data_IF_968975361220
#
_entry.id   IF_968975361220
#
_cell.length_a   1.000
_cell.length_b   1.000
_cell.length_c   1.000
_cell.angle_alpha   90.00
_cell.angle_beta   90.00
_cell.angle_gamma   90.00
#
_symmetry.space_group_name_H-M   'P 1'
#
loop_
_entity.id
_entity.type
_entity.pdbx_description
1 polymer ?
#
# COMPACT_ATOMS: atom_id res chain seq x y z
N UNK A 1 6.70 3.11 -23.94
CA UNK A 1 7.07 2.12 -23.61
C UNK A 1 8.34 1.70 -23.66
N UNK A 2 9.21 1.46 -25.46
CA UNK A 2 10.14 1.48 -26.42
C UNK A 2 11.27 2.50 -25.56
N UNK A 3 11.24 3.84 -25.55
CA UNK A 3 11.89 4.52 -24.90
C UNK A 3 12.46 4.44 -23.67
N UNK A 4 10.90 4.22 -22.57
CA UNK A 4 11.38 3.78 -21.25
C UNK A 4 12.22 2.81 -20.73
N UNK A 5 12.13 1.63 -21.43
CA UNK A 5 13.09 0.42 -21.30
C UNK A 5 14.73 0.41 -21.65
N UNK A 6 14.66 1.55 -22.02
CA UNK A 6 16.13 1.74 -22.38
C UNK A 6 16.97 2.34 -21.35
N UNK A 7 16.10 3.46 -20.77
CA UNK A 7 16.27 4.21 -19.38
C UNK A 7 16.42 3.78 -18.32
N UNK A 8 15.14 2.81 -18.13
CA UNK A 8 14.89 1.97 -16.94
C UNK A 8 15.17 0.89 -17.13
N UNK A 9 16.81 0.30 -17.07
CA UNK A 9 17.27 -0.91 -16.86
C UNK A 9 16.78 -1.69 -15.74
N UNK A 10 16.86 -2.76 -15.74
CA UNK A 10 17.02 -3.86 -14.20
C UNK A 10 17.45 -3.23 -13.11
N UNK A 11 18.87 -3.03 -12.72
CA UNK A 11 19.85 -2.18 -12.49
C UNK A 11 19.10 -0.77 -11.81
N UNK A 12 18.59 0.00 -12.27
CA UNK A 12 18.31 1.46 -12.03
C UNK A 12 17.01 1.08 -11.03
N UNK A 13 15.96 0.10 -11.89
CA UNK A 13 14.57 -0.54 -11.01
C UNK A 13 14.76 -0.81 -9.58
N UNK A 14 16.02 -1.89 -9.49
CA UNK A 14 16.15 -2.33 -8.19
C UNK A 14 16.81 -0.66 -7.00
N UNK A 15 17.75 -0.04 -8.04
CA UNK A 15 18.45 0.98 -7.33
C UNK A 15 16.94 1.94 -6.67
N UNK A 16 16.24 2.26 -7.45
CA UNK A 16 15.31 2.72 -7.01
C UNK A 16 14.21 2.22 -5.65
N UNK A 17 13.92 0.69 -6.16
CA UNK A 17 13.03 0.04 -5.17
C UNK A 17 13.76 0.36 -3.96
N UNK A 18 15.46 -0.10 -3.81
CA UNK A 18 16.10 0.13 -2.55
C UNK A 18 16.37 1.28 -1.75
N UNK A 19 16.03 2.20 -2.36
CA UNK A 19 16.31 3.45 -2.40
C UNK A 19 14.92 4.27 -1.58
N UNK A 20 13.58 3.60 -2.09
CA UNK A 20 12.22 3.53 -1.56
C UNK A 20 12.37 3.13 0.03
N UNK A 21 12.98 1.83 0.10
CA UNK A 21 12.48 0.62 1.05
C UNK A 21 13.72 1.72 2.12
N UNK A 22 15.16 2.35 1.99
CA UNK A 22 15.29 3.52 2.75
C UNK A 22 14.73 4.48 3.16
N UNK A 23 13.84 5.32 2.41
CA UNK A 23 13.17 6.20 2.67
C UNK A 23 11.99 6.16 3.24
N UNK A 24 11.14 4.93 3.21
CA UNK A 24 10.29 4.53 4.20
C UNK A 24 10.48 3.90 5.83
N UNK A 25 11.98 3.68 5.82
CA UNK A 25 12.30 3.55 7.33
C UNK A 25 12.34 4.49 8.13
N UNK A 26 12.37 6.19 7.71
CA UNK A 26 12.28 6.42 8.56
C UNK A 26 11.16 6.85 8.75
N UNK A 27 10.00 6.87 8.18
CA UNK A 27 8.46 6.67 8.45
C UNK A 27 8.06 5.88 9.10
N UNK A 28 8.65 4.49 9.10
CA UNK A 28 8.41 3.27 10.08
C UNK A 28 8.93 3.51 11.30
N UNK A 29 9.78 3.75 11.59
CA UNK A 29 10.63 4.60 12.59
C UNK A 29 9.84 5.31 13.59
N UNK A 30 9.46 6.41 13.03
CA UNK A 30 7.95 7.49 13.01
C UNK A 30 6.85 7.12 14.26
N UNK A 31 6.34 6.49 12.71
CA UNK A 31 4.97 5.71 13.24
C UNK A 31 5.19 5.05 14.42
N UNK A 32 6.12 3.90 14.30
CA UNK A 32 6.80 3.10 15.71
C UNK A 32 6.55 3.66 16.88
N UNK A 33 6.71 4.82 16.86
CA UNK A 33 6.86 5.71 18.17
C UNK A 33 5.82 6.14 18.20
N UNK A 34 4.79 5.88 17.38
CA UNK A 34 3.56 6.79 17.69
C UNK A 34 3.46 7.72 16.97
N UNK A 35 3.93 8.07 15.81
CA UNK A 35 3.89 8.94 14.67
C UNK A 35 3.48 10.63 14.74
N UNK A 36 2.67 11.40 14.60
CA UNK A 36 2.46 12.70 15.20
C UNK A 36 1.35 12.98 16.47
N UNK A 37 1.36 12.16 17.13
CA UNK A 37 0.81 11.89 18.39
C UNK A 37 2.02 12.87 19.32
N UNK A 38 1.16 13.68 20.35
CA UNK A 38 1.27 14.22 21.51
C UNK A 38 2.42 12.93 22.18
N UNK A 39 1.97 11.92 22.77
CA UNK A 39 2.45 10.95 23.35
C UNK A 39 4.09 10.08 22.39
N UNK A 40 4.16 11.02 21.54
CA UNK A 40 5.44 9.94 20.74
C UNK A 40 6.66 10.02 21.71
N UNK A 41 7.00 8.89 21.29
CA UNK A 41 8.23 8.11 21.94
C UNK A 41 7.80 7.26 23.39
N UNK A 42 6.27 7.62 23.85
CA UNK A 42 6.07 6.80 24.99
C UNK A 42 6.10 5.37 24.92
N UNK A 43 6.37 5.15 26.62
CA UNK A 43 6.36 3.46 26.66
C UNK A 43 5.22 2.62 26.18
N UNK A 44 4.38 3.14 25.95
CA UNK A 44 2.93 2.39 25.51
C UNK A 44 2.91 2.13 23.79
N UNK A 45 3.52 3.26 23.41
CA UNK A 45 3.49 3.52 21.87
C UNK A 45 4.46 2.14 21.59
N UNK A 46 5.95 2.42 22.19
CA UNK A 46 6.91 1.85 21.86
C UNK A 46 6.43 -0.24 22.09
N UNK A 47 5.80 -0.20 23.37
CA UNK A 47 5.34 -1.62 23.29
C UNK A 47 4.56 -2.00 22.46
N UNK A 48 3.64 -1.06 21.82
CA UNK A 48 2.78 -1.68 21.22
C UNK A 48 3.33 -1.70 19.66
N UNK A 49 3.88 -0.91 19.33
CA UNK A 49 5.02 -1.33 18.33
C UNK A 49 5.58 -2.86 18.58
N UNK A 50 6.71 -2.89 19.19
CA UNK A 50 7.29 -3.99 19.81
C UNK A 50 6.32 -5.49 20.02
N UNK A 51 4.60 -5.50 20.14
CA UNK A 51 4.09 -6.50 19.95
C UNK A 51 3.62 -6.73 18.93
N UNK A 52 2.99 -5.56 18.32
CA UNK A 52 2.44 -6.09 16.75
C UNK A 52 3.83 -6.12 15.94
N UNK A 53 5.20 -6.04 15.74
CA UNK A 53 6.05 -6.84 15.55
C UNK A 53 6.72 -8.32 15.41
N UNK A 54 6.55 -8.14 16.92
CA UNK A 54 6.83 -9.39 17.21
C UNK A 54 5.79 -10.53 17.02
N UNK A 55 4.03 -10.31 16.75
CA UNK A 55 3.35 -10.91 16.56
C UNK A 55 3.29 -11.42 14.95
N UNK A 56 4.08 -9.64 14.04
CA UNK A 56 4.26 -10.36 12.75
C UNK A 56 5.46 -11.64 12.53
N UNK A 57 6.57 -11.30 13.10
CA UNK A 57 7.35 -11.73 13.28
C UNK A 57 7.64 -13.52 13.60
N UNK A 58 6.95 -13.37 14.89
CA UNK A 58 6.47 -15.17 14.90
C UNK A 58 5.70 -15.87 14.23
N UNK A 59 4.22 -14.76 13.65
CA UNK A 59 3.65 -15.54 12.11
C UNK A 59 4.47 -15.85 11.58
N UNK A 60 4.99 -15.20 10.58
CA UNK A 60 5.77 -15.42 9.39
C UNK A 60 7.04 -16.51 9.97
N UNK A 61 7.45 -17.04 10.82
CA UNK A 61 8.39 -17.76 11.04
C UNK A 61 7.48 -19.08 11.38
N UNK A 62 6.76 -19.16 12.13
CA UNK A 62 5.47 -20.43 12.35
C UNK A 62 4.76 -20.80 11.27
N UNK A 63 4.47 -19.95 10.32
CA UNK A 63 3.44 -20.33 9.38
C UNK A 63 4.15 -20.48 8.18
N UNK A 64 3.18 -21.61 7.16
CA UNK A 64 3.72 -22.32 5.88
C UNK A 64 2.90 -21.71 4.70
N UNK A 65 3.31 -22.07 3.96
CA UNK A 65 2.97 -21.63 2.55
C UNK A 65 1.63 -20.38 2.44
N UNK A 66 0.13 -20.05 1.94
CA UNK A 66 -0.15 -19.04 1.54
C UNK A 66 -0.15 -18.49 3.35
N UNK A 67 -0.61 -18.89 4.22
CA UNK A 67 -0.60 -18.40 5.56
C UNK A 67 0.65 -16.95 5.73
N UNK A 68 1.60 -17.40 5.60
CA UNK A 68 2.87 -16.60 6.02
C UNK A 68 2.79 -15.20 5.29
N UNK A 69 2.21 -15.22 4.05
CA UNK A 69 1.74 -13.74 3.61
C UNK A 69 0.76 -12.91 4.19
N UNK A 70 0.24 -13.86 5.23
CA UNK A 70 -0.61 -12.64 6.25
C UNK A 70 -0.50 -12.35 8.01
N UNK A 71 1.36 -12.80 7.10
CA UNK A 71 1.91 -12.22 8.44
C UNK A 71 1.69 -10.67 8.69
N UNK A 72 1.62 -9.39 7.84
CA UNK A 72 1.88 -8.40 8.54
C UNK A 72 0.17 -8.64 9.12
N UNK A 73 -1.17 -8.80 8.37
CA UNK A 73 -2.67 -8.70 8.36
C UNK A 73 -2.49 -9.17 10.28
N UNK A 74 -1.61 -10.65 10.46
CA UNK A 74 -1.50 -11.09 11.80
C UNK A 74 -1.34 -10.27 12.77
N UNK A 75 -0.20 -9.57 12.33
CA UNK A 75 0.68 -8.30 13.35
C UNK A 75 -0.49 -7.43 13.59
N UNK A 76 -1.09 -6.71 12.36
CA UNK A 76 -1.94 -5.80 12.76
C UNK A 76 -3.34 -6.42 13.76
N UNK A 77 -3.76 -7.12 13.44
CA UNK A 77 -5.04 -7.93 14.41
C UNK A 77 -4.67 -7.77 15.80
N UNK A 78 -3.72 -8.70 16.29
CA UNK A 78 -2.80 -8.90 17.30
C UNK A 78 -2.13 -7.21 18.36
N UNK A 79 -1.88 -6.69 17.30
CA UNK A 79 -1.65 -5.15 17.65
C UNK A 79 -2.97 -4.11 17.97
N UNK A 80 -3.93 -4.56 16.93
CA UNK A 80 -5.30 -3.63 17.53
C UNK A 80 -5.80 -3.62 18.78
N UNK A 81 -6.02 -5.19 18.48
CA UNK A 81 -6.36 -6.03 20.28
C UNK A 81 -5.54 -5.30 21.53
N UNK A 82 -4.53 -5.39 21.26
CA UNK A 82 -3.70 -4.91 22.10
C UNK A 82 -3.93 -3.37 22.58
N UNK A 83 -3.99 -2.87 21.76
CA UNK A 83 -4.01 -0.84 21.22
C UNK A 83 -5.62 -0.87 22.18
N UNK A 84 -7.03 -2.16 21.46
CA UNK A 84 -7.99 -1.72 22.73
C UNK A 84 -7.33 -2.11 24.14
N UNK A 85 -6.92 -2.87 24.53
CA UNK A 85 -6.17 -2.82 25.21
C UNK A 85 -5.80 -1.86 26.51
N UNK A 86 -5.10 -1.18 25.46
CA UNK A 86 -4.62 -0.39 26.20
C UNK A 86 -5.20 1.23 26.41
N UNK A 87 -6.60 1.18 25.48
CA UNK A 87 -7.34 1.88 25.97
C UNK A 87 -6.85 3.27 24.39
N UNK A 88 -5.89 2.70 23.41
CA UNK A 88 -5.41 3.58 22.28
C UNK A 88 -6.51 3.57 21.20
N UNK A 89 -7.42 2.69 21.32
CA UNK A 89 -8.11 2.83 20.14
C UNK A 89 -9.70 3.60 20.67
N UNK A 90 -10.25 4.94 19.88
CA UNK A 90 -12.12 5.18 20.30
C UNK A 90 -12.76 4.23 19.16
N UNK A 91 -13.60 3.22 20.18
CA UNK A 91 -14.49 2.77 19.30
C UNK A 91 -15.70 3.79 19.08
N UNK A 92 -15.60 4.65 19.57
CA UNK A 92 -17.04 5.50 19.19
C UNK A 92 -17.12 6.18 17.84
N UNK A 93 -15.54 6.00 17.02
CA UNK A 93 -15.63 6.68 15.82
C UNK A 93 -15.37 5.26 14.65
N UNK A 94 -15.73 4.27 15.11
CA UNK A 94 -15.66 3.33 14.56
C UNK A 94 -17.22 2.76 13.75
N UNK A 95 -17.91 3.24 14.31
CA UNK A 95 -19.58 3.19 14.38
C UNK A 95 -20.20 5.09 13.93
N UNK A 96 -19.32 6.11 13.46
CA UNK A 96 -19.59 7.05 12.90
C UNK A 96 -19.87 7.43 11.72
N UNK A 97 -20.97 7.94 11.16
CA UNK A 97 -20.79 7.87 9.54
C UNK A 97 -22.21 6.58 9.37
N UNK A 98 -23.13 6.38 8.21
CA UNK A 98 -23.91 6.38 7.48
C UNK A 98 -23.36 4.32 7.26
N UNK A 99 -24.14 3.26 6.95
CA UNK A 99 -23.15 2.36 6.44
C UNK A 99 -22.94 2.60 5.14
N UNK A 100 -23.34 3.14 4.19
CA UNK A 100 -22.71 3.75 2.92
C UNK A 100 -22.55 4.86 2.72
N UNK A 101 -21.72 5.65 2.38
CA UNK A 101 -21.16 6.96 1.48
C UNK A 101 -20.62 6.62 0.57
N UNK A 102 -21.27 7.79 -0.87
CA UNK A 102 -20.88 7.70 -1.89
C UNK A 102 -19.67 8.36 -2.18
N UNK A 103 -19.21 8.61 -2.98
CA UNK A 103 -17.75 9.46 -3.18
C UNK A 103 -17.88 10.39 -3.32
N UNK A 104 -17.44 11.76 -3.41
CA UNK A 104 -17.60 12.53 -3.58
C UNK A 104 -16.71 13.20 -4.62
N UNK A 105 -17.13 13.83 -6.25
CA UNK A 105 -17.20 13.96 -6.62
C UNK A 105 -16.17 15.52 -6.92
N UNK A 106 -15.32 15.39 -7.26
CA UNK A 106 -13.99 17.18 -6.98
C UNK A 106 -14.21 17.55 -5.50
N UNK A 107 -14.19 16.95 -4.78
CA UNK A 107 -14.15 17.82 -2.91
C UNK A 107 -13.22 18.69 -3.17
N UNK A 108 -12.19 18.63 -3.53
CA UNK A 108 -11.14 20.11 -3.65
C UNK A 108 -11.15 20.63 -5.02
N UNK A 109 -11.05 21.91 -5.43
CA UNK A 109 -10.97 22.30 -6.34
C UNK A 109 -9.26 22.60 -6.95
N UNK A 110 -9.40 21.82 -8.49
CA UNK A 110 -7.79 21.79 -8.75
C UNK A 110 -7.44 23.07 -8.54
N UNK A 111 -5.89 23.41 -8.08
CA UNK A 111 -4.97 24.62 -8.17
C UNK A 111 -3.75 24.25 -8.81
N UNK A 112 -3.42 24.82 -9.63
CA UNK A 112 -2.21 24.70 -10.26
C UNK A 112 -0.80 25.77 -10.23
N UNK A 113 0.06 25.13 -9.48
CA UNK A 113 1.26 25.60 -8.79
C UNK A 113 2.38 24.49 -9.67
N UNK A 114 3.15 25.85 -10.17
CA UNK A 114 4.16 25.04 -11.44
C UNK A 114 5.00 24.36 -10.78
N UNK A 115 5.38 24.33 -9.55
CA UNK A 115 6.45 23.66 -8.29
C UNK A 115 5.94 22.37 -7.87
N UNK A 116 4.44 22.44 -7.84
CA UNK A 116 3.77 20.98 -7.24
C UNK A 116 3.66 20.25 -8.69
N UNK A 117 3.75 21.08 -9.76
CA UNK A 117 3.12 19.68 -10.94
C UNK A 117 4.76 19.39 -11.43
N UNK A 118 5.68 20.03 -11.28
CA UNK A 118 7.26 19.52 -11.02
C UNK A 118 7.32 18.33 -10.58
N UNK A 119 7.28 18.88 -9.20
CA UNK A 119 7.67 17.93 -8.37
C UNK A 119 6.63 16.32 -8.32
N UNK A 120 5.17 16.42 -8.85
CA UNK A 120 4.76 15.37 -9.49
C UNK A 120 5.02 14.39 -10.11
N UNK A 121 5.08 15.55 -11.19
CA UNK A 121 5.96 14.73 -12.51
C UNK A 121 7.25 14.03 -12.38
N UNK A 122 8.18 14.43 -11.34
CA UNK A 122 9.18 13.59 -10.83
C UNK A 122 9.01 12.42 -10.20
N UNK A 123 8.05 12.66 -9.08
CA UNK A 123 7.47 11.33 -8.28
C UNK A 123 6.79 10.23 -8.98
N UNK A 124 6.22 10.56 -10.46
CA UNK A 124 5.26 9.98 -11.11
C UNK A 124 6.33 9.07 -12.28
N UNK A 125 8.17 9.68 -12.48
CA UNK A 125 8.93 8.95 -12.97
C UNK A 125 9.32 7.78 -12.36
N UNK A 126 9.43 8.21 -10.85
CA UNK A 126 9.89 7.08 -9.76
C UNK A 126 9.06 6.09 -9.87
N UNK A 127 7.57 6.20 -9.22
CA UNK A 127 6.33 5.32 -9.65
C UNK A 127 6.49 4.44 -10.98
N UNK A 128 6.76 5.11 -12.17
CA UNK A 128 6.76 4.24 -13.45
C UNK A 128 8.05 3.00 -13.43
N UNK A 129 9.05 3.97 -12.62
CA UNK A 129 10.42 3.06 -12.63
C UNK A 129 9.82 1.64 -11.84
N UNK A 130 9.28 2.29 -10.51
CA UNK A 130 8.82 0.81 -9.84
C UNK A 130 7.67 0.16 -10.48
N UNK A 131 6.74 0.79 -11.27
CA UNK A 131 5.40 -0.34 -11.85
C UNK A 131 6.43 -1.34 -12.58
N UNK A 132 7.64 -0.78 -13.72
CA UNK A 132 8.11 -1.25 -14.58
C UNK A 132 9.21 -2.12 -13.99
N UNK A 133 9.72 -2.40 -12.78
CA UNK A 133 10.39 -3.56 -11.95
C UNK A 133 8.92 -4.25 -11.36
N UNK A 134 7.98 -4.24 -10.86
CA UNK A 134 6.72 -4.44 -10.24
C UNK A 134 6.36 -6.06 -11.64
N UNK A 135 5.99 -5.04 -12.89
CA UNK A 135 5.10 -5.64 -13.33
C UNK A 135 6.15 -7.01 -13.96
N UNK A 136 7.17 -6.32 -14.14
CA UNK A 136 8.72 -7.62 -14.82
C UNK A 136 8.57 -8.88 -13.82
N UNK A 137 8.83 -8.15 -12.43
CA UNK A 137 8.82 -9.47 -11.26
C UNK A 137 7.47 -10.33 -11.50
N UNK A 138 6.22 -9.69 -12.00
CA UNK A 138 5.12 -10.31 -11.66
C UNK A 138 5.03 -11.80 -13.06
N UNK A 139 5.39 -11.08 -13.86
CA UNK A 139 5.26 -11.60 -14.94
C UNK A 139 6.11 -12.82 -15.05
N UNK A 140 7.40 -12.82 -14.81
CA UNK A 140 8.94 -13.82 -14.56
C UNK A 140 8.46 -14.50 -13.47
N UNK A 141 7.79 -14.09 -12.28
CA UNK A 141 7.43 -15.03 -11.35
C UNK A 141 6.51 -15.38 -11.66
N UNK A 142 5.12 -15.15 -12.27
CA UNK A 142 3.83 -15.70 -11.83
C UNK A 142 3.40 -16.75 -12.90
N UNK A 143 4.13 -15.71 -14.74
CA UNK A 143 4.29 -16.59 -16.00
C UNK A 143 5.13 -17.53 -15.99
N UNK A 144 6.49 -17.40 -15.53
CA UNK A 144 7.40 -18.13 -16.46
C UNK A 144 8.01 -17.58 -17.55
N UNK A 145 7.68 -16.40 -17.75
CA UNK A 145 8.32 -16.32 -19.01
C UNK A 145 8.75 -14.52 -19.04
N UNK A 146 9.27 -13.96 -20.04
CA UNK A 146 9.52 -12.51 -20.28
C UNK A 146 8.57 -11.68 -20.47
N UNK A 147 8.97 -10.37 -19.97
CA UNK A 147 7.42 -9.66 -20.13
C UNK A 147 7.68 -8.85 -21.72
N UNK A 148 6.34 -8.52 -22.41
CA UNK A 148 6.38 -7.55 -23.40
C UNK A 148 6.29 -6.32 -23.21
N UNK A 149 7.16 -5.67 -24.21
CA UNK A 149 6.98 -4.13 -24.02
C UNK A 149 5.33 -3.59 -24.16
N UNK A 150 4.02 -4.45 -24.78
CA UNK A 150 2.83 -3.73 -24.29
C UNK A 150 2.30 -4.17 -23.51
N UNK A 151 2.76 -5.16 -22.29
CA UNK A 151 2.53 -5.49 -20.68
C UNK A 151 2.95 -4.32 -20.15
N UNK A 152 3.92 -4.04 -20.27
CA UNK A 152 4.78 -2.38 -19.87
C UNK A 152 3.93 -1.08 -19.95
N UNK A 153 3.85 -0.90 -21.46
CA UNK A 153 3.41 -0.05 -21.56
C UNK A 153 1.28 0.18 -21.18
N UNK A 154 0.83 -1.30 -21.11
CA UNK A 154 -0.51 -1.31 -20.43
C UNK A 154 -0.27 -0.90 -18.95
N UNK A 155 0.74 -1.54 -18.06
CA UNK A 155 0.70 -1.34 -16.83
C UNK A 155 1.00 0.22 -16.09
N UNK A 156 1.82 0.75 -17.25
CA UNK A 156 2.27 2.42 -17.14
C UNK A 156 0.83 3.47 -17.25
N UNK A 157 0.32 3.09 -17.93
CA UNK A 157 -1.15 3.72 -18.81
C UNK A 157 -2.07 3.46 -17.82
N UNK A 158 -2.47 2.33 -16.85
CA UNK A 158 -3.35 1.90 -15.95
C UNK A 158 -2.87 2.47 -15.16
N UNK A 159 -1.88 2.75 -14.30
CA UNK A 159 -1.19 3.62 -13.11
C UNK A 159 -1.43 4.86 -13.74
N UNK A 160 -1.09 5.68 -14.85
CA UNK A 160 -1.53 7.02 -14.96
C UNK A 160 -2.77 7.10 -15.26
N UNK A 161 -3.81 6.29 -15.38
CA UNK A 161 -5.58 6.97 -15.93
C UNK A 161 -6.21 6.21 -14.42
N UNK A 162 -5.44 5.71 -13.34
CA UNK A 162 -6.39 5.16 -12.56
C UNK A 162 -5.91 6.33 -11.13
N UNK A 163 -4.14 6.87 -11.68
CA UNK A 163 -4.50 8.12 -10.62
C UNK A 163 -5.14 9.00 -11.04
N UNK A 164 -5.19 9.55 -12.44
CA UNK A 164 -6.28 10.52 -12.57
C UNK A 164 -7.52 10.43 -12.19
N UNK A 165 -8.38 9.59 -12.38
CA UNK A 165 -9.69 8.97 -11.69
C UNK A 165 -9.36 9.18 -10.59
N UNK A 166 -8.32 8.70 -9.27
CA UNK A 166 -8.44 8.80 -8.19
C UNK A 166 -8.88 10.76 -7.68
N UNK A 167 -7.81 10.99 -8.35
CA UNK A 167 -7.66 12.17 -8.13
C UNK A 167 -8.96 13.31 -8.27
N UNK A 168 -9.69 13.17 -9.15
CA UNK A 168 -10.85 13.16 -9.33
C UNK A 168 -12.21 13.06 -8.06
N UNK A 169 -11.67 12.26 -7.58
CA UNK A 169 -12.33 11.86 -5.91
C UNK A 169 -11.95 12.18 -4.77
N UNK A 170 -10.59 13.25 -5.11
CA UNK A 170 -9.64 13.77 -3.92
C UNK A 170 -8.98 12.35 -3.19
N UNK A 171 -8.58 11.64 -3.85
CA UNK A 171 -7.71 10.44 -3.47
C UNK A 171 -6.45 10.81 -4.11
N UNK A 172 -5.27 9.94 -3.12
CA UNK A 172 -3.55 10.68 -3.54
C UNK A 172 -3.82 9.13 -4.57
N UNK A 173 -2.43 9.68 -5.41
CA UNK A 173 -2.50 8.91 -6.88
C UNK A 173 -1.69 7.31 -6.31
N UNK A 174 -2.30 6.29 -7.24
CA UNK A 174 -1.95 5.26 -7.07
C UNK A 174 -0.63 4.15 -8.14
N UNK A 175 -0.42 3.59 -7.08
CA UNK A 175 0.67 3.02 -8.21
C UNK A 175 0.58 1.38 -7.54
N UNK A 176 2.05 0.49 -8.49
CA UNK A 176 1.82 -1.43 -8.26
C UNK A 176 1.94 -1.32 -6.93
N UNK A 177 1.30 -2.27 -6.25
CA UNK A 177 1.70 -3.12 -4.96
C UNK A 177 2.68 -3.92 -4.80
N UNK A 178 4.33 -3.87 -4.50
CA UNK A 178 5.13 -5.00 -5.11
C UNK A 178 4.85 -6.26 -3.95
N UNK A 179 4.90 -6.16 -3.09
CA UNK A 179 4.00 -7.59 -2.35
C UNK A 179 2.90 -7.94 -2.97
N UNK A 180 2.37 -7.55 -3.74
CA UNK A 180 1.03 -8.65 -4.31
C UNK A 180 2.71 -9.97 -5.83
N UNK A 181 3.35 -9.14 -5.65
CA UNK A 181 4.45 -9.64 -6.45
C UNK A 181 4.90 -11.35 -6.00
N UNK A 182 5.36 -11.37 -4.87
CA UNK A 182 5.81 -12.57 -3.81
C UNK A 182 4.56 -13.13 -3.68
N UNK A 183 3.32 -12.58 -3.62
CA UNK A 183 2.19 -13.87 -3.43
C UNK A 183 1.33 -14.44 -4.92
N UNK A 184 1.64 -13.70 -5.51
CA UNK A 184 1.71 -14.11 -7.00
C UNK A 184 2.68 -15.27 -7.48
N UNK A 185 3.91 -15.25 -7.58
CA UNK A 185 4.95 -16.26 -7.63
C UNK A 185 4.35 -17.02 -6.87
N UNK A 186 4.36 -17.12 -5.49
CA UNK A 186 4.31 -18.37 -4.72
C UNK A 186 2.60 -19.15 -4.97
N UNK A 187 1.65 -18.80 -5.21
CA UNK A 187 0.29 -19.11 -5.62
C UNK A 187 0.18 -19.48 -7.00
N UNK A 188 0.72 -18.61 -8.09
CA UNK A 188 0.62 -19.13 -9.38
C UNK A 188 -0.74 -18.54 -9.70
N UNK A 189 -1.63 -17.80 -9.03
CA UNK A 189 -2.60 -17.31 -8.99
C UNK A 189 -2.58 -16.12 -9.84
N UNK A 190 -2.70 -16.61 -11.13
CA UNK A 190 -2.54 -15.65 -12.27
C UNK A 190 -3.96 -15.04 -13.35
N UNK A 191 -4.80 -16.11 -12.95
CA UNK A 191 -6.04 -15.59 -13.47
C UNK A 191 -6.78 -14.24 -13.22
N UNK A 192 -7.10 -13.46 -14.55
CA UNK A 192 -7.45 -12.06 -14.65
C UNK A 192 -9.09 -11.86 -13.55
N UNK A 193 -9.87 -13.27 -14.01
CA UNK A 193 -10.71 -12.98 -12.56
C UNK A 193 -10.57 -13.23 -11.29
N UNK A 194 -9.78 -14.04 -10.93
CA UNK A 194 -9.53 -13.83 -9.69
C UNK A 194 -9.19 -12.29 -8.98
N UNK A 195 -7.90 -11.32 -9.53
CA UNK A 195 -8.26 -10.45 -9.01
C UNK A 195 -8.76 -9.47 -9.62
N UNK A 196 -9.72 -9.13 -10.45
CA UNK A 196 -11.06 -8.21 -10.59
C UNK A 196 -12.04 -8.51 -9.85
N UNK A 197 -12.16 -10.43 -9.52
CA UNK A 197 -13.34 -9.91 -8.15
C UNK A 197 -12.36 -9.28 -6.51
N UNK A 198 -11.19 -9.84 -6.73
CA UNK A 198 -10.46 -8.90 -5.58
C UNK A 198 -10.65 -7.30 -6.01
N UNK A 199 -10.47 -6.80 -6.57
CA UNK A 199 -10.94 -5.51 -7.07
C UNK A 199 -11.84 -4.98 -6.63
N UNK A 200 -12.74 -5.48 -7.26
CA UNK A 200 -14.53 -5.25 -6.81
C UNK A 200 -14.51 -5.67 -5.46
N UNK A 201 -14.24 -5.84 -4.57
CA UNK A 201 -14.43 -6.27 -3.00
C UNK A 201 -13.94 -5.30 -2.72
N UNK A 202 -12.72 -4.65 -2.90
CA UNK A 202 -12.11 -3.52 -2.29
C UNK A 202 -13.12 -2.15 -2.86
N UNK A 203 -13.43 -2.36 -3.87
CA UNK A 203 -14.65 -0.71 -4.52
C UNK A 203 -15.57 -1.10 -3.43
N UNK A 204 -16.13 -2.13 -3.24
CA UNK A 204 -17.31 -2.35 -2.10
C UNK A 204 -16.92 -2.18 -1.18
N UNK A 205 -15.68 -2.11 -0.68
CA UNK A 205 -15.45 -1.96 0.90
C UNK A 205 -15.22 -0.52 1.16
N UNK A 206 -14.59 0.15 -0.11
CA UNK A 206 -14.21 1.82 0.19
C UNK A 206 -15.68 2.47 -0.06
N UNK A 207 -16.81 1.78 -0.15
CA UNK A 207 -18.62 2.62 -0.16
C UNK A 207 -18.89 2.42 1.68
N UNK A 208 -18.44 1.68 1.80
CA UNK A 208 -18.58 0.98 3.53
C UNK A 208 -17.36 2.53 4.67
N UNK A 209 -18.26 3.18 5.07
CA UNK A 209 -17.55 4.13 5.92
C UNK A 209 -16.96 3.25 7.12
N UNK A 210 -17.64 2.41 7.90
CA UNK A 210 -17.01 1.23 8.86
C UNK A 210 -15.87 0.82 8.25
N UNK A 211 -15.85 0.29 6.98
CA UNK A 211 -14.39 -0.07 7.00
C UNK A 211 -13.13 0.57 6.81
N UNK A 212 -13.53 1.85 6.60
CA UNK A 212 -12.72 2.96 6.63
C UNK A 212 -12.39 3.62 7.95
N UNK A 213 -13.22 3.78 8.39
CA UNK A 213 -13.16 4.19 9.84
C UNK A 213 -12.20 3.47 10.73
N UNK A 214 -12.33 2.20 10.37
CA UNK A 214 -11.91 0.43 11.32
C UNK A 214 -10.12 1.45 10.56
N UNK A 215 -9.87 1.51 9.69
CA UNK A 215 -8.30 1.30 9.60
C UNK A 215 -7.56 2.52 9.50
N UNK A 216 -8.31 3.91 9.94
CA UNK A 216 -8.68 5.11 10.59
C UNK A 216 -8.36 4.77 12.20
N UNK A 217 -8.90 4.25 12.39
CA UNK A 217 -8.75 4.13 13.95
C UNK A 217 -7.38 3.35 14.63
N UNK A 218 -6.88 2.49 13.69
CA UNK A 218 -5.43 1.83 13.96
C UNK A 218 -4.43 3.23 14.54
N UNK A 219 -4.06 2.69 15.91
CA UNK A 219 -2.74 4.02 16.24
C UNK A 219 -1.58 3.72 15.26
N UNK A 220 -0.95 4.73 14.75
CA UNK A 220 0.21 4.81 14.02
C UNK A 220 1.24 3.68 14.62
N UNK A 221 1.38 3.66 15.82
CA UNK A 221 2.25 2.32 16.42
C UNK A 221 2.42 1.38 15.94
N UNK A 222 0.86 0.73 15.52
CA UNK A 222 0.50 -0.47 15.34
C UNK A 222 1.05 -0.34 13.49
N UNK A 223 1.16 0.78 12.95
CA UNK A 223 1.01 0.67 11.44
C UNK A 223 3.06 0.79 10.94
N UNK A 224 3.53 1.19 12.14
CA UNK A 224 5.12 1.54 12.29
C UNK A 224 5.77 -0.31 12.79
#
# INVERSE_FOLDING_TARGET
>A
AKYWRKIITPIVAASVVTAIGFSLFTVGTRSFGGGYAEDFGSAQNLLLGVITLAACLLWNTLSKGYLKQLSVLAGLVVGYIAAIFMGKVDLGTLMSGGLIALPRFLPYMPEFHPGAVASACIIFLVSAAETIGDTSALVSGGLDREITSDEISGSLACDGYASTIAALFGCPPVTSFSQNVGLVAMTKVVNRFTIMTGAVCMLLAGLLPPVGNFFASLPESVLG
#
